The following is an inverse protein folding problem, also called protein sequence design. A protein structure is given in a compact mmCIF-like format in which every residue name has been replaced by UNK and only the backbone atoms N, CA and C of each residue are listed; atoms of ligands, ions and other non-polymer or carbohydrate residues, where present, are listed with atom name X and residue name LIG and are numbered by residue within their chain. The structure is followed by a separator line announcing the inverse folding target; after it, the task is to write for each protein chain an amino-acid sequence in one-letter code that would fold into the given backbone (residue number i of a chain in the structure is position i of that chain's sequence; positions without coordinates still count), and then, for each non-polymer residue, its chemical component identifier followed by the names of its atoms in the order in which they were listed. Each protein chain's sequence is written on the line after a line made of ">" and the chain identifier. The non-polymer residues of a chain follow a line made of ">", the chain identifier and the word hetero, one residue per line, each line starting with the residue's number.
data_IF_411390822034
#
_entry.id   IF_411390822034
#
_cell.length_a   1.000
_cell.length_b   1.000
_cell.length_c   1.000
_cell.angle_alpha   90.00
_cell.angle_beta   90.00
_cell.angle_gamma   90.00
#
_symmetry.space_group_name_H-M   'P 1'
#
loop_
_entity.id
_entity.type
_entity.pdbx_description
1 polymer ?
#
# COMPACT_ATOMS: atom_id res chain seq x y z
N UNK A 1 -14.50 -37.42 -10.84
CA UNK A 1 -13.06 -37.13 -10.55
C UNK A 1 -12.44 -36.19 -10.76
N UNK A 2 -12.52 -35.46 -11.79
CA UNK A 2 -12.05 -34.10 -12.41
C UNK A 2 -12.01 -32.58 -11.60
N UNK A 3 -13.62 -32.25 -11.22
CA UNK A 3 -13.95 -31.38 -10.84
C UNK A 3 -13.37 -31.15 -8.99
N UNK A 4 -13.12 -31.99 -8.73
CA UNK A 4 -12.86 -31.61 -6.85
C UNK A 4 -11.16 -31.91 -7.23
N UNK A 5 -10.00 -32.35 -8.50
CA UNK A 5 -8.79 -32.17 -8.48
C UNK A 5 -8.56 -31.07 -9.39
N UNK A 6 -9.45 -30.46 -9.89
CA UNK A 6 -9.42 -28.96 -10.44
C UNK A 6 -9.44 -27.88 -9.70
N UNK A 7 -10.28 -28.01 -8.24
CA UNK A 7 -10.76 -27.29 -7.18
C UNK A 7 -9.34 -26.79 -6.20
N UNK A 8 -8.94 -28.59 -6.13
CA UNK A 8 -7.76 -28.51 -5.21
C UNK A 8 -6.56 -27.95 -5.75
N UNK A 9 -6.28 -28.02 -7.35
CA UNK A 9 -5.40 -27.42 -8.28
C UNK A 9 -5.11 -25.45 -8.49
N UNK A 10 -6.55 -25.36 -7.71
CA UNK A 10 -7.09 -24.04 -7.74
C UNK A 10 -6.62 -22.99 -6.23
N UNK A 11 -6.73 -24.01 -5.55
CA UNK A 11 -6.13 -23.84 -4.22
C UNK A 11 -5.19 -23.88 -3.65
N UNK A 12 -4.08 -24.97 -4.26
CA UNK A 12 -2.92 -25.14 -3.91
C UNK A 12 -1.36 -23.89 -4.20
N UNK A 13 -1.97 -23.26 -4.88
CA UNK A 13 -1.06 -21.65 -5.34
C UNK A 13 -1.12 -20.91 -4.28
N UNK A 14 -2.46 -20.54 -3.94
CA UNK A 14 -2.77 -19.71 -2.69
C UNK A 14 -2.42 -20.27 -1.24
N UNK A 15 -2.37 -21.56 -0.90
CA UNK A 15 -1.78 -21.81 0.17
C UNK A 15 0.06 -22.02 0.22
N UNK A 16 0.21 -22.49 -0.92
CA UNK A 16 2.05 -22.10 -1.65
C UNK A 16 2.25 -20.25 -0.98
N UNK A 17 1.49 -18.89 -2.00
CA UNK A 17 1.82 -18.07 -1.56
C UNK A 17 1.53 -17.61 -0.25
N UNK A 18 0.69 -18.08 1.00
CA UNK A 18 0.12 -18.35 2.17
C UNK A 18 1.58 -18.54 2.77
N UNK A 19 1.87 -19.32 2.56
CA UNK A 19 3.42 -20.30 3.15
C UNK A 19 4.83 -19.06 2.89
N UNK A 20 4.85 -19.16 1.65
CA UNK A 20 5.66 -18.10 1.05
C UNK A 20 5.67 -16.57 1.86
N UNK A 21 4.39 -16.35 2.38
CA UNK A 21 4.15 -14.66 3.33
C UNK A 21 4.62 -15.18 4.12
N UNK A 22 4.13 -16.38 5.15
CA UNK A 22 4.57 -16.39 6.18
C UNK A 22 5.92 -16.51 6.18
N UNK A 23 6.45 -17.61 5.67
CA UNK A 23 8.23 -17.84 5.91
C UNK A 23 9.05 -16.72 5.34
N UNK A 24 8.88 -15.67 4.46
CA UNK A 24 9.20 -14.80 3.93
C UNK A 24 9.30 -13.54 5.51
N UNK A 25 7.87 -13.36 6.02
CA UNK A 25 7.95 -12.56 7.20
C UNK A 25 8.61 -12.91 7.87
N UNK A 26 8.49 -14.63 8.35
CA UNK A 26 9.19 -15.08 9.38
C UNK A 26 10.68 -14.50 9.31
N UNK A 27 11.19 -14.80 8.22
CA UNK A 27 12.64 -14.59 7.54
C UNK A 27 12.58 -13.33 7.55
N UNK A 28 11.98 -12.01 7.55
CA UNK A 28 12.21 -10.53 7.39
C UNK A 28 12.12 -10.23 8.78
N UNK A 29 11.47 -10.78 9.70
CA UNK A 29 11.58 -10.47 11.58
C UNK A 29 12.70 -11.17 11.99
N UNK A 30 13.41 -12.38 12.07
CA UNK A 30 14.35 -12.57 12.31
C UNK A 30 15.68 -11.85 12.05
N UNK A 31 15.44 -11.59 10.20
CA UNK A 31 16.17 -10.91 9.59
C UNK A 31 16.48 -8.87 10.51
N UNK A 32 15.32 -8.75 10.31
CA UNK A 32 15.17 -7.24 11.16
C UNK A 32 15.84 -7.24 12.92
N UNK A 33 15.17 -8.21 13.67
CA UNK A 33 15.75 -8.26 14.64
C UNK A 33 17.39 -8.89 14.68
N UNK A 34 17.68 -9.51 13.78
CA UNK A 34 19.35 -9.63 13.62
C UNK A 34 20.01 -8.39 12.93
N UNK A 35 19.46 -7.56 12.07
CA UNK A 35 20.03 -6.37 11.52
C UNK A 35 19.78 -5.17 12.50
N UNK A 36 18.66 -5.29 13.93
CA UNK A 36 18.64 -3.99 14.46
C UNK A 36 19.79 -4.83 15.88
N UNK A 37 20.41 -5.92 15.90
CA UNK A 37 21.47 -6.53 16.86
C UNK A 37 22.15 -5.87 16.12
N UNK A 38 22.57 -6.04 15.11
CA UNK A 38 23.81 -5.58 14.05
C UNK A 38 23.96 -4.05 14.05
N UNK A 39 22.74 -3.43 13.91
CA UNK A 39 22.94 -1.81 13.59
C UNK A 39 22.70 -1.12 15.02
N UNK A 40 22.61 -1.70 16.19
CA UNK A 40 23.29 -1.25 17.50
C UNK A 40 24.60 -1.89 17.49
N UNK A 41 25.30 -2.51 17.28
CA UNK A 41 26.95 -2.68 17.14
C UNK A 41 27.82 -1.84 15.84
N UNK A 42 26.84 -1.35 14.77
CA UNK A 42 27.64 -0.97 13.47
C UNK A 42 26.99 0.07 13.34
N UNK A 43 27.44 1.48 13.63
CA UNK A 43 27.23 2.83 13.52
C UNK A 43 26.90 2.71 11.59
N UNK A 44 25.87 2.93 11.49
CA UNK A 44 24.59 3.41 9.82
C UNK A 44 25.70 4.30 9.59
N UNK A 45 26.10 3.77 8.27
CA UNK A 45 26.89 4.59 7.43
C UNK A 45 25.82 5.61 6.77
N UNK A 46 25.59 6.36 7.17
CA UNK A 46 24.60 7.74 7.09
C UNK A 46 25.09 8.14 5.57
N UNK A 47 26.10 8.31 4.94
CA UNK A 47 26.89 8.24 3.88
C UNK A 47 26.53 7.61 2.60
N UNK A 48 26.23 6.41 2.88
CA UNK A 48 26.11 5.24 1.65
C UNK A 48 24.52 4.37 2.57
N UNK A 49 23.94 4.91 1.71
CA UNK A 49 22.02 3.88 1.70
C UNK A 49 21.48 3.61 0.63
N UNK A 50 20.85 2.60 0.68
CA UNK A 50 20.31 2.24 -0.62
C UNK A 50 18.34 2.46 -0.14
N UNK A 51 17.69 3.04 -0.86
CA UNK A 51 16.18 3.26 -1.22
C UNK A 51 15.33 2.54 -2.17
N UNK A 52 14.51 1.49 -2.16
CA UNK A 52 14.49 0.37 -2.63
C UNK A 52 12.71 -0.14 -2.11
N UNK A 53 11.73 -0.68 -2.64
CA UNK A 53 10.66 -1.09 -2.32
C UNK A 53 10.66 -2.26 -2.01
N UNK A 54 9.66 -3.20 -0.78
CA UNK A 54 9.91 -4.03 -0.43
C UNK A 54 9.94 -5.18 -1.38
N UNK A 55 11.13 -6.25 -1.18
CA UNK A 55 11.62 -7.01 -1.79
C UNK A 55 10.56 -8.28 -2.08
N UNK A 56 9.79 -8.54 -1.04
CA UNK A 56 8.46 -9.69 -1.11
C UNK A 56 7.84 -8.99 -2.04
N UNK A 57 7.18 -7.48 -1.93
CA UNK A 57 6.18 -7.57 -3.11
C UNK A 57 6.14 -8.11 -4.85
N UNK A 58 7.80 -7.77 -5.10
CA UNK A 58 8.21 -7.93 -6.31
C UNK A 58 8.47 -9.95 -6.20
N UNK A 59 8.30 -10.80 -5.09
CA UNK A 59 8.36 -11.97 -5.09
C UNK A 59 7.12 -11.87 -5.49
N UNK A 60 6.22 -11.75 -5.02
CA UNK A 60 4.55 -12.21 -5.21
C UNK A 60 3.91 -11.89 -6.79
N UNK A 61 4.81 -10.52 -7.40
CA UNK A 61 4.47 -10.12 -8.96
C UNK A 61 5.22 -11.66 -9.57
N UNK A 62 6.53 -12.01 -8.83
CA UNK A 62 6.48 -12.96 -10.13
C UNK A 62 6.27 -14.35 -9.71
N UNK A 63 5.94 -14.68 -8.74
CA UNK A 63 5.39 -15.94 -8.39
C UNK A 63 3.82 -15.42 -9.51
N UNK A 64 2.83 -14.86 -9.45
CA UNK A 64 2.05 -14.74 -9.84
C UNK A 64 2.27 -14.69 -11.47
N UNK A 65 3.38 -13.82 -12.06
CA UNK A 65 3.90 -14.05 -13.46
C UNK A 65 4.12 -15.49 -13.95
N UNK A 66 4.73 -16.12 -12.67
CA UNK A 66 4.38 -17.77 -13.42
C UNK A 66 3.77 -19.03 -12.98
N UNK A 67 2.45 -18.10 -12.22
CA UNK A 67 1.21 -19.14 -11.70
C UNK A 67 0.63 -18.99 -13.13
N UNK A 68 -0.03 -17.43 -13.39
CA UNK A 68 -0.48 -17.98 -14.87
C UNK A 68 0.02 -18.11 -15.97
N UNK A 69 1.21 -18.51 -16.41
CA UNK A 69 2.12 -18.81 -17.23
C UNK A 69 1.57 -20.52 -17.61
N UNK A 70 1.62 -21.03 -16.16
CA UNK A 70 1.54 -22.69 -16.10
C UNK A 70 -0.11 -22.83 -16.43
N UNK A 71 -1.02 -21.56 -15.64
CA UNK A 71 -1.90 -22.15 -16.13
C UNK A 71 -2.70 -22.00 -17.55
N UNK A 72 -2.10 -20.94 -18.46
CA UNK A 72 -1.62 -20.80 -19.98
C UNK A 72 -1.40 -22.21 -20.80
N UNK A 73 0.02 -22.24 -20.02
CA UNK A 73 0.11 -23.83 -20.99
C UNK A 73 -0.31 -24.65 -20.77
N UNK A 74 -1.40 -24.98 -19.77
CA UNK A 74 -2.56 -25.67 -18.94
C UNK A 74 -3.79 -25.59 -20.15
N UNK A 75 -3.68 -24.66 -20.40
CA UNK A 75 -4.86 -24.36 -21.74
C UNK A 75 -5.14 -24.86 -22.89
N UNK A 76 -3.44 -25.05 -23.09
CA UNK A 76 -2.89 -25.29 -24.32
C UNK A 76 -2.71 -27.07 -24.42
N UNK A 77 -1.96 -27.59 -23.44
CA UNK A 77 -2.09 -29.19 -23.18
C UNK A 77 -3.81 -29.72 -23.60
N UNK A 78 -4.55 -28.80 -22.89
CA UNK A 78 -5.80 -29.53 -22.46
C UNK A 78 -6.59 -29.09 -24.17
N UNK A 79 -5.96 -28.24 -24.93
CA UNK A 79 -7.09 -27.93 -26.25
C UNK A 79 -8.13 -26.65 -25.66
N UNK A 80 -7.95 -26.31 -24.68
CA UNK A 80 -9.04 -24.98 -24.67
C UNK A 80 -8.18 -23.66 -24.34
N UNK A 81 -6.96 -23.90 -25.42
CA UNK A 81 -6.45 -22.42 -25.38
C UNK A 81 -7.01 -21.48 -26.92
N UNK A 82 -8.51 -21.19 -26.60
CA UNK A 82 -8.83 -20.04 -27.32
C UNK A 82 -7.86 -18.61 -27.76
N UNK A 83 -8.48 -18.30 -28.54
CA UNK A 83 -7.90 -16.56 -28.65
C UNK A 83 -8.03 -15.77 -27.47
N UNK A 84 -9.69 -16.22 -26.99
CA UNK A 84 -9.95 -15.69 -25.75
C UNK A 84 -9.37 -15.14 -24.36
N UNK A 85 -8.77 -16.77 -24.26
CA UNK A 85 -8.04 -17.59 -22.98
C UNK A 85 -6.57 -16.87 -23.07
N UNK A 86 -5.77 -16.50 -24.51
CA UNK A 86 -4.47 -16.42 -24.34
C UNK A 86 -4.47 -14.79 -24.05
N UNK A 87 -5.66 -14.27 -24.49
CA UNK A 87 -5.70 -12.74 -24.55
C UNK A 87 -5.78 -12.48 -22.75
N UNK A 88 -6.82 -13.33 -22.75
CA UNK A 88 -7.28 -12.60 -21.13
C UNK A 88 -6.01 -13.15 -20.04
N UNK A 89 -5.19 -14.05 -20.34
CA UNK A 89 -4.13 -14.82 -19.25
C UNK A 89 -2.95 -13.80 -19.58
N UNK A 90 -2.81 -13.29 -20.74
CA UNK A 90 -1.90 -12.63 -21.85
C UNK A 90 -1.53 -11.12 -21.14
N UNK A 91 -2.59 -10.90 -21.22
CA UNK A 91 -2.71 -9.15 -20.04
C UNK A 91 -2.18 -9.72 -18.76
N UNK A 92 -2.96 -10.62 -18.18
CA UNK A 92 -2.32 -10.76 -16.38
C UNK A 92 -0.58 -11.31 -16.33
N UNK A 93 -0.04 -11.73 -17.08
CA UNK A 93 1.10 -12.39 -17.05
C UNK A 93 2.26 -10.87 -17.53
N UNK A 94 1.41 -10.16 -18.48
CA UNK A 94 2.14 -8.85 -19.03
C UNK A 94 2.18 -7.82 -18.13
N UNK A 95 0.94 -7.50 -17.43
CA UNK A 95 0.95 -7.00 -16.13
C UNK A 95 1.63 -7.10 -14.74
N UNK A 96 1.48 -8.60 -14.85
CA UNK A 96 2.46 -8.98 -13.79
C UNK A 96 3.78 -8.80 -13.54
N UNK A 97 4.40 -9.38 -14.77
CA UNK A 97 5.56 -9.06 -15.56
C UNK A 97 6.45 -7.75 -15.83
N UNK A 98 5.66 -6.83 -16.34
CA UNK A 98 6.02 -5.01 -16.08
C UNK A 98 6.03 -4.43 -14.56
N UNK A 99 5.03 -4.89 -13.64
CA UNK A 99 5.26 -4.67 -12.40
C UNK A 99 6.29 -5.14 -11.63
N UNK A 100 6.21 -6.78 -11.55
CA UNK A 100 8.09 -7.39 -11.22
C UNK A 100 9.19 -6.37 -11.69
N UNK A 101 9.14 -6.25 -12.87
CA UNK A 101 10.55 -5.88 -13.57
C UNK A 101 10.99 -4.20 -13.09
N UNK A 102 9.40 -3.32 -13.12
CA UNK A 102 9.59 -2.14 -11.86
C UNK A 102 9.93 -2.46 -11.06
N UNK A 103 9.51 -2.99 -10.00
CA UNK A 103 10.29 -3.10 -8.89
C UNK A 103 11.55 -3.53 -8.48
N UNK A 104 11.70 -3.97 -9.34
CA UNK A 104 13.35 -4.60 -9.23
C UNK A 104 14.57 -3.73 -9.85
N UNK A 105 14.08 -3.35 -10.67
CA UNK A 105 15.03 -1.85 -11.48
C UNK A 105 14.84 -0.80 -10.91
N UNK A 106 13.81 -0.51 -10.25
CA UNK A 106 13.37 0.97 -9.41
C UNK A 106 14.23 1.23 -8.23
N UNK A 107 15.46 2.00 -7.67
CA UNK A 107 16.05 2.03 -6.77
C UNK A 107 16.64 3.71 -6.47
N UNK A 108 17.09 4.17 -5.59
CA UNK A 108 17.43 5.29 -5.64
C UNK A 108 18.71 5.04 -4.62
N UNK A 109 19.74 5.15 -4.99
CA UNK A 109 20.87 5.09 -4.12
C UNK A 109 22.05 6.52 -3.63
N UNK A 110 22.16 6.88 -2.60
CA UNK A 110 22.94 7.64 -1.89
C UNK A 110 24.05 7.13 -1.75
N UNK A 111 24.90 8.02 -2.38
CA UNK A 111 26.65 7.90 -1.96
C UNK A 111 27.28 9.47 -1.80
N UNK A 112 27.35 9.91 -0.50
CA UNK A 112 27.87 10.85 -0.13
C UNK A 112 26.88 11.61 -0.26
N UNK A 113 27.29 12.50 -1.45
CA UNK A 113 26.17 13.90 -1.88
C UNK A 113 25.26 13.31 -3.69
N UNK A 114 25.86 12.21 -3.82
CA UNK A 114 25.77 11.67 -5.15
C UNK A 114 24.20 11.04 -5.18
N UNK A 115 22.87 11.39 -5.60
CA UNK A 115 22.14 10.52 -5.71
C UNK A 115 22.06 9.52 -7.32
N UNK A 116 22.07 8.65 -7.27
CA UNK A 116 21.92 7.67 -8.22
C UNK A 116 20.54 7.43 -7.95
N UNK A 117 19.59 8.23 -9.08
CA UNK A 117 18.04 7.51 -9.45
C UNK A 117 18.05 5.94 -10.36
N UNK A 118 17.47 5.38 -10.41
CA UNK A 118 17.05 4.18 -11.20
C UNK A 118 16.01 3.99 -11.43
N UNK A 119 15.14 4.34 -12.88
CA UNK A 119 13.98 3.97 -13.78
C UNK A 119 14.53 2.85 -14.65
N UNK A 120 12.80 2.32 -14.90
CA UNK A 120 12.81 1.68 -16.48
C UNK A 120 13.56 2.55 -17.39
N UNK A 121 13.32 4.25 -17.37
CA UNK A 121 14.04 4.67 -18.16
C UNK A 121 15.49 4.89 -18.32
N UNK A 122 16.22 4.26 -17.42
CA UNK A 122 17.80 4.41 -17.53
C UNK A 122 18.07 5.00 -15.80
N UNK A 123 19.10 5.29 -15.82
CA UNK A 123 20.02 5.94 -14.53
C UNK A 123 20.06 7.46 -15.04
N UNK A 124 19.89 8.11 -13.60
CA UNK A 124 19.98 9.64 -13.53
C UNK A 124 21.19 9.84 -12.53
N UNK A 125 21.64 10.82 -12.19
CA UNK A 125 22.24 11.47 -11.36
C UNK A 125 22.16 12.70 -10.78
N UNK A 126 21.58 13.14 -9.52
CA UNK A 126 21.58 14.31 -9.44
C UNK A 126 22.30 14.52 -7.68
N UNK A 127 22.94 15.89 -8.00
CA UNK A 127 23.62 16.39 -6.15
C UNK A 127 22.31 16.92 -5.18
N UNK A 128 22.28 16.80 -3.98
CA UNK A 128 22.20 17.41 -2.77
C UNK A 128 21.64 18.75 -3.37
N UNK A 129 22.55 19.43 -3.90
CA UNK A 129 22.79 20.96 -4.38
C UNK A 129 21.78 21.30 -5.37
N UNK A 130 21.80 20.42 -6.08
CA UNK A 130 20.49 20.72 -7.23
C UNK A 130 19.06 20.74 -6.44
N UNK A 131 18.89 20.07 -5.51
CA UNK A 131 17.39 20.27 -5.17
C UNK A 131 16.98 21.61 -4.53
N UNK A 132 15.95 21.92 -4.96
CA UNK A 132 15.52 23.23 -4.85
C UNK A 132 14.28 23.03 -3.61
N UNK A 133 13.32 21.93 -3.81
CA UNK A 133 12.46 22.17 -2.57
C UNK A 133 11.92 20.15 -2.31
N UNK A 134 11.24 20.24 -1.38
CA UNK A 134 10.80 19.22 -1.14
C UNK A 134 9.34 19.17 -0.64
N UNK A 135 8.13 18.38 -1.28
CA UNK A 135 7.16 18.71 -1.09
C UNK A 135 6.50 17.32 -0.48
N UNK A 136 5.65 17.52 0.86
CA UNK A 136 4.82 16.65 1.05
C UNK A 136 3.49 16.83 0.44
N UNK A 137 2.97 15.68 -0.41
CA UNK A 137 1.56 15.33 -0.82
C UNK A 137 0.57 15.01 0.26
N UNK A 138 -0.49 15.76 0.18
CA UNK A 138 -1.95 14.63 0.89
C UNK A 138 -1.49 12.93 1.23
N UNK A 139 -1.83 12.55 0.44
CA UNK A 139 -1.05 11.36 0.23
C UNK A 139 0.05 10.84 0.90
N UNK A 140 0.98 11.65 1.27
CA UNK A 140 1.61 10.69 2.22
C UNK A 140 2.83 10.83 1.60
N UNK A 141 3.22 11.26 0.09
CA UNK A 141 4.24 10.68 -1.28
C UNK A 141 5.34 12.24 -1.14
N UNK A 142 6.41 12.23 -0.80
CA UNK A 142 7.41 12.82 -0.85
C UNK A 142 7.37 13.22 -2.35
N UNK A 143 7.52 13.84 -2.71
CA UNK A 143 8.12 14.49 -4.49
C UNK A 143 9.42 15.46 -4.10
N UNK A 144 10.18 15.00 -4.86
CA UNK A 144 11.73 16.08 -4.55
C UNK A 144 11.98 16.60 -6.28
N UNK A 145 12.19 18.22 -6.01
CA UNK A 145 12.51 19.01 -7.17
C UNK A 145 13.50 19.86 -7.29
N UNK A 146 14.24 19.51 -8.02
CA UNK A 146 15.47 20.49 -8.79
C UNK A 146 14.70 21.71 -9.48
N UNK A 147 14.80 22.95 -9.15
CA UNK A 147 14.07 23.85 -9.96
C UNK A 147 12.39 23.50 -10.13
N UNK A 148 11.92 23.62 -11.12
CA UNK A 148 10.83 23.10 -11.39
C UNK A 148 10.12 22.03 -11.88
N UNK A 149 11.35 21.18 -12.35
CA UNK A 149 11.43 19.81 -12.42
C UNK A 149 11.09 18.91 -11.52
N UNK A 150 10.18 18.07 -11.74
CA UNK A 150 10.01 16.56 -10.43
C UNK A 150 11.38 16.13 -10.75
N UNK A 151 12.01 15.81 -9.99
CA UNK A 151 13.61 14.47 -10.31
C UNK A 151 13.42 13.22 -9.49
N UNK A 152 11.96 13.23 -8.20
CA UNK A 152 12.38 11.84 -7.97
C UNK A 152 10.66 11.93 -6.92
N UNK A 153 9.89 10.85 -6.95
CA UNK A 153 9.10 10.42 -6.43
C UNK A 153 9.10 9.50 -5.22
N UNK A 154 8.54 9.30 -3.69
CA UNK A 154 9.02 8.30 -3.12
C UNK A 154 7.64 8.38 -2.68
N UNK A 155 6.87 7.27 -2.70
CA UNK A 155 5.89 6.74 -2.13
C UNK A 155 5.62 6.67 -0.48
N UNK A 156 4.88 6.84 0.23
CA UNK A 156 4.53 6.50 1.55
C UNK A 156 5.05 5.47 2.24
N UNK A 157 4.79 4.09 1.21
CA UNK A 157 5.37 3.19 1.93
C UNK A 157 6.69 2.72 2.04
N UNK A 158 7.76 3.48 1.51
CA UNK A 158 9.13 3.60 1.31
C UNK A 158 9.64 3.96 2.42
N UNK A 159 10.81 3.72 3.45
CA UNK A 159 11.57 3.77 4.00
C UNK A 159 12.43 4.77 3.72
N UNK A 160 11.83 6.15 4.08
CA UNK A 160 12.74 7.63 3.24
C UNK A 160 13.34 8.36 4.54
N UNK A 161 13.33 7.58 6.21
CA UNK A 161 14.19 8.99 7.51
C UNK A 161 15.21 8.55 6.95
N UNK A 162 16.10 7.96 6.45
CA UNK A 162 17.57 8.18 6.53
C UNK A 162 17.88 9.30 5.28
N UNK A 163 16.30 9.14 4.28
CA UNK A 163 16.40 10.20 2.71
C UNK A 163 16.38 11.65 3.79
N UNK A 164 15.36 11.66 4.40
CA UNK A 164 14.53 12.94 5.20
C UNK A 164 16.15 13.25 5.67
N UNK A 165 16.75 13.18 6.78
CA UNK A 165 17.89 13.60 7.32
C UNK A 165 18.70 13.62 6.77
N UNK A 166 18.96 13.66 5.49
CA UNK A 166 20.07 14.20 4.68
C UNK A 166 19.45 15.28 3.71
N UNK A 167 17.63 15.27 3.52
CA UNK A 167 17.60 16.94 3.21
C UNK A 167 18.05 17.87 4.28
N UNK A 168 17.67 17.48 5.64
CA UNK A 168 17.95 17.89 7.16
C UNK A 168 19.30 19.04 7.09
N UNK A 169 20.22 17.80 6.27
CA UNK A 169 21.48 18.58 6.55
C UNK A 169 21.98 19.23 6.03
N UNK A 170 21.22 19.18 4.80
CA UNK A 170 21.90 20.21 3.14
C UNK A 170 20.16 21.58 3.53
N UNK A 171 19.46 21.64 4.46
CA UNK A 171 18.98 22.91 4.70
C UNK A 171 17.77 23.08 3.74
N UNK A 172 17.49 22.40 2.96
CA UNK A 172 16.45 21.71 1.73
C UNK A 172 14.99 22.50 2.71
N UNK A 173 14.10 23.40 2.09
CA UNK A 173 12.77 23.78 2.34
C UNK A 173 12.08 22.56 2.07
N UNK A 174 11.25 22.06 3.42
CA UNK A 174 10.38 21.13 3.50
C UNK A 174 8.93 21.93 3.58
N UNK A 175 8.18 21.96 2.19
CA UNK A 175 6.71 22.03 2.41
C UNK A 175 5.45 20.86 2.55
N UNK A 176 5.05 21.14 3.25
CA UNK A 176 3.82 20.71 3.41
C UNK A 176 2.33 21.00 2.99
N UNK A 177 1.87 20.52 2.09
CA UNK A 177 0.43 20.23 1.73
C UNK A 177 -0.67 20.46 2.35
N UNK A 178 -0.46 21.25 3.42
CA UNK A 178 -1.77 21.38 3.88
C UNK A 178 -2.74 22.75 3.11
N UNK A 179 -3.97 22.15 2.44
CA UNK A 179 -4.98 23.31 2.06
C UNK A 179 -6.11 23.30 3.59
N UNK A 180 -5.37 24.30 4.32
CA UNK A 180 -7.08 25.07 5.08
C UNK A 180 -7.94 24.43 4.29
N UNK A 181 -8.94 23.82 4.59
CA UNK A 181 -10.51 23.35 4.26
C UNK A 181 -10.99 22.71 5.65
N UNK A 182 -11.71 24.26 6.33
CA UNK A 182 -12.42 24.57 6.97
C UNK A 182 -13.64 23.42 7.24
N UNK A 183 -14.33 23.36 8.50
CA UNK A 183 -15.12 22.35 9.63
C UNK A 183 -15.45 20.73 9.31
N UNK A 184 -15.45 20.48 8.04
CA UNK A 184 -15.56 18.78 7.87
C UNK A 184 -14.44 18.34 6.82
N UNK A 185 -14.17 17.29 7.34
CA UNK A 185 -13.17 16.47 7.32
C UNK A 185 -13.05 14.88 7.05
N UNK A 186 -13.36 14.64 5.63
CA UNK A 186 -13.72 13.30 5.11
C UNK A 186 -12.08 12.37 4.99
N UNK A 187 -12.03 11.48 6.28
CA UNK A 187 -10.85 10.54 5.73
C UNK A 187 -11.56 9.56 5.01
N UNK A 188 -10.89 9.65 3.17
CA UNK A 188 -11.19 8.46 2.94
C UNK A 188 -9.97 7.81 2.51
N UNK A 189 -10.29 6.44 1.83
CA UNK A 189 -8.94 5.51 1.50
C UNK A 189 -8.17 6.21 -0.04
N UNK A 190 -7.30 6.50 0.08
CA UNK A 190 -6.43 6.93 -1.00
C UNK A 190 -7.07 6.69 -2.29
N UNK A 191 -7.27 7.47 -3.70
CA UNK A 191 -7.69 7.00 -4.56
C UNK A 191 -7.45 5.89 -5.54
N UNK A 192 -5.76 5.65 -5.40
CA UNK A 192 -5.23 4.79 -5.91
C UNK A 192 -5.56 3.10 -4.90
N UNK A 193 -6.02 3.44 -3.93
CA UNK A 193 -5.68 2.32 -3.14
C UNK A 193 -7.06 0.88 -3.33
N UNK A 194 -8.12 1.95 -3.94
CA UNK A 194 -9.59 1.03 -4.44
C UNK A 194 -9.71 1.26 -5.98
N UNK A 195 -9.09 2.03 -6.49
CA UNK A 195 -9.56 2.28 -7.98
C UNK A 195 -8.62 1.03 -8.95
N UNK A 196 -8.06 0.49 -7.98
CA UNK A 196 -6.89 -0.56 -9.00
C UNK A 196 -7.59 -2.07 -8.62
N UNK A 197 -8.00 -1.97 -7.38
CA UNK A 197 -8.82 -3.01 -6.56
C UNK A 197 -10.26 -3.09 -7.62
N UNK A 198 -10.64 -2.34 -7.77
CA UNK A 198 -12.02 -2.42 -8.72
C UNK A 198 -11.99 -2.26 -10.53
N UNK A 199 -10.88 -1.89 -10.80
CA UNK A 199 -10.30 -2.07 -12.41
C UNK A 199 -10.34 -3.44 -12.26
N UNK A 200 -9.40 -4.47 -11.57
CA UNK A 200 -8.75 -5.77 -11.49
C UNK A 200 -10.03 -6.77 -11.63
N UNK A 201 -10.91 -6.18 -10.59
CA UNK A 201 -12.64 -6.66 -10.13
C UNK A 201 -13.06 -6.72 -11.73
N UNK A 202 -13.47 -5.73 -11.82
CA UNK A 202 -13.82 -5.52 -13.47
C UNK A 202 -13.44 -6.15 -14.76
N UNK A 203 -12.22 -6.06 -14.81
CA UNK A 203 -11.45 -6.77 -15.67
C UNK A 203 -11.85 -8.55 -15.56
N UNK A 204 -11.63 -8.81 -13.97
CA UNK A 204 -11.76 -10.50 -14.15
C UNK A 204 -13.07 -11.21 -14.41
N UNK A 205 -14.29 -10.17 -14.00
CA UNK A 205 -16.07 -10.21 -14.18
C UNK A 205 -15.97 -10.44 -16.15
N UNK A 206 -15.74 -9.68 -16.45
CA UNK A 206 -15.54 -9.23 -18.17
C UNK A 206 -14.93 -10.30 -18.54
N UNK A 207 -14.07 -10.99 -18.52
CA UNK A 207 -13.08 -11.98 -19.26
C UNK A 207 -13.91 -13.48 -18.38
N UNK A 208 -14.40 -13.46 -17.55
CA UNK A 208 -14.91 -15.05 -16.91
C UNK A 208 -16.61 -14.70 -17.87
N UNK A 209 -16.99 -13.75 -18.14
CA UNK A 209 -18.58 -13.90 -18.96
C UNK A 209 -18.02 -14.12 -20.38
N UNK A 210 -16.84 -13.29 -20.56
CA UNK A 210 -16.96 -13.79 -22.26
C UNK A 210 -16.51 -15.34 -22.60
N UNK A 211 -15.36 -15.91 -21.47
CA UNK A 211 -15.04 -17.20 -21.23
C UNK A 211 -15.90 -18.37 -21.11
N UNK A 212 -17.26 -18.18 -20.70
CA UNK A 212 -17.94 -18.93 -20.19
C UNK A 212 -18.55 -19.67 -21.25
N UNK A 213 -18.53 -19.24 -22.79
CA UNK A 213 -19.09 -20.04 -23.78
C UNK A 213 -17.70 -20.86 -24.24
N UNK A 214 -16.61 -19.86 -24.28
CA UNK A 214 -15.45 -20.80 -25.21
C UNK A 214 -14.71 -21.92 -23.94
N UNK A 215 -14.38 -21.62 -22.65
CA UNK A 215 -13.54 -22.39 -21.77
C UNK A 215 -14.02 -22.88 -20.58
N UNK A 216 -15.43 -22.80 -20.38
CA UNK A 216 -15.99 -23.09 -18.95
C UNK A 216 -15.10 -22.99 -17.88
N UNK A 217 -14.51 -23.79 -17.79
CA UNK A 217 -13.55 -23.89 -16.90
C UNK A 217 -12.44 -22.93 -16.43
N UNK A 218 -11.83 -22.14 -17.12
CA UNK A 218 -11.39 -21.67 -17.72
C UNK A 218 -11.91 -19.84 -16.90
N UNK A 219 -13.30 -19.66 -17.38
CA UNK A 219 -14.46 -19.00 -16.79
C UNK A 219 -14.47 -18.91 -15.47
N UNK A 220 -14.80 -19.98 -14.97
CA UNK A 220 -14.72 -20.12 -13.16
C UNK A 220 -13.74 -20.09 -12.62
N UNK A 221 -12.36 -20.03 -12.94
CA UNK A 221 -11.57 -19.78 -12.18
C UNK A 221 -11.64 -17.85 -12.58
N UNK A 222 -11.63 -17.29 -13.56
CA UNK A 222 -11.51 -16.32 -13.15
C UNK A 222 -12.23 -15.27 -12.66
N UNK A 223 -14.17 -16.06 -12.70
CA UNK A 223 -14.97 -15.67 -11.52
C UNK A 223 -14.47 -15.90 -10.19
N UNK A 224 -13.77 -16.87 -9.75
CA UNK A 224 -13.29 -17.52 -8.08
C UNK A 224 -12.11 -15.92 -8.04
N UNK A 225 -11.32 -15.86 -8.80
CA UNK A 225 -10.05 -14.73 -8.89
C UNK A 225 -10.66 -13.51 -8.52
N UNK A 226 -12.18 -13.25 -8.96
CA UNK A 226 -12.72 -11.84 -9.08
C UNK A 226 -13.20 -11.54 -7.35
N UNK A 227 -13.46 -12.99 -6.65
CA UNK A 227 -14.17 -12.25 -5.60
C UNK A 227 -13.54 -11.62 -4.58
N UNK A 228 -12.07 -11.96 -4.41
CA UNK A 228 -10.53 -11.72 -3.82
C UNK A 228 -10.96 -9.87 -3.97
N UNK A 229 -10.21 -9.27 -5.24
CA UNK A 229 -10.60 -7.85 -5.50
C UNK A 229 -11.99 -7.11 -5.05
N UNK A 230 -12.61 -8.05 -5.54
CA UNK A 230 -14.30 -7.65 -5.63
C UNK A 230 -14.35 -7.48 -4.33
N UNK A 231 -14.41 -8.28 -3.20
CA UNK A 231 -14.36 -7.95 -1.43
C UNK A 231 -13.54 -6.94 -1.07
N UNK A 232 -12.02 -6.68 -1.46
CA UNK A 232 -11.16 -5.65 -1.37
C UNK A 232 -11.57 -4.00 -1.82
N UNK A 233 -11.80 -4.33 -2.82
CA UNK A 233 -12.79 -2.74 -3.59
C UNK A 233 -14.23 -2.45 -2.75
N UNK A 234 -15.13 -3.61 -2.55
CA UNK A 234 -16.07 -3.24 -1.68
C UNK A 234 -16.23 -2.88 -0.63
N UNK A 235 -14.88 -3.28 0.38
CA UNK A 235 -14.45 -3.15 1.43
C UNK A 235 -14.05 -1.51 1.76
N UNK A 236 -13.44 -0.54 0.40
CA UNK A 236 -13.08 0.46 0.70
C UNK A 236 -14.12 1.11 0.20
N UNK A 237 -15.01 0.79 -0.47
CA UNK A 237 -16.27 1.48 -1.18
C UNK A 237 -17.48 1.90 -0.03
N UNK A 238 -17.32 1.14 0.90
CA UNK A 238 -18.04 1.20 2.10
C UNK A 238 -17.30 1.87 3.17
N UNK A 239 -15.92 1.80 3.48
CA UNK A 239 -15.25 2.29 4.73
C UNK A 239 -15.41 3.77 4.19
N UNK A 240 -16.07 4.79 4.63
CA UNK A 240 -16.59 5.98 4.81
C UNK A 240 -16.33 6.48 6.59
N UNK A 241 -15.31 7.26 6.66
CA UNK A 241 -14.83 8.22 8.02
C UNK A 241 -15.10 9.62 7.75
N UNK A 242 -16.31 9.96 8.13
CA UNK A 242 -16.17 11.63 8.60
C UNK A 242 -16.40 12.47 9.39
N UNK A 243 -15.29 12.86 9.86
CA UNK A 243 -15.64 14.27 10.81
C UNK A 243 -16.52 15.41 10.90
N UNK A 244 -17.39 15.80 11.67
CA UNK A 244 -18.21 16.83 11.32
C UNK A 244 -17.77 17.55 12.76
N UNK A 245 -17.96 18.29 13.58
CA UNK A 245 -18.61 19.25 14.25
C UNK A 245 -18.06 18.94 15.76
N UNK A 246 -16.31 18.03 15.92
CA UNK A 246 -16.10 17.42 16.98
C UNK A 246 -16.26 15.71 17.08
N UNK A 247 -17.77 15.70 16.05
CA UNK A 247 -17.94 14.26 16.21
C UNK A 247 -17.31 13.34 14.98
N UNK A 248 -16.71 12.33 15.38
CA UNK A 248 -16.53 11.11 14.03
C UNK A 248 -17.22 9.95 13.81
N UNK A 249 -17.92 10.29 12.69
CA UNK A 249 -18.76 9.22 11.69
C UNK A 249 -17.99 8.38 10.82
N UNK A 250 -18.35 6.88 11.27
CA UNK A 250 -17.89 6.12 10.71
C UNK A 250 -18.59 5.05 10.09
N UNK A 251 -19.05 4.78 8.93
CA UNK A 251 -20.09 3.65 7.95
C UNK A 251 -18.36 3.29 7.76
N UNK A 252 -19.16 1.67 8.28
CA UNK A 252 -18.15 0.35 7.86
C UNK A 252 -18.88 -0.86 7.21
N UNK A 253 -18.26 -1.85 6.13
CA UNK A 253 -19.00 -2.61 5.53
C UNK A 253 -19.64 -4.30 6.61
N UNK A 254 -18.73 -4.12 7.60
CA UNK A 254 -18.85 -5.24 8.46
C UNK A 254 -19.09 -4.95 10.16
N UNK A 255 -18.81 -3.58 10.03
CA UNK A 255 -19.43 -2.54 11.71
C UNK A 255 -20.74 -1.91 11.73
N UNK A 256 -21.12 -2.19 12.64
CA UNK A 256 -22.80 -1.19 12.97
C UNK A 256 -21.89 0.32 12.91
N UNK A 257 -22.87 1.30 12.02
CA UNK A 257 -22.32 2.51 12.36
C UNK A 257 -21.96 3.12 13.24
N UNK A 258 -21.00 4.06 13.86
CA UNK A 258 -20.25 4.14 15.02
C UNK A 258 -20.09 6.12 14.46
N UNK A 259 -20.81 6.39 15.78
CA UNK A 259 -20.41 8.21 16.35
C UNK A 259 -20.20 8.23 17.38
N UNK A 260 -19.12 8.67 17.57
CA UNK A 260 -18.43 9.05 18.59
C UNK A 260 -17.98 10.74 18.57
N UNK A 261 -17.52 11.16 19.98
CA UNK A 261 -17.14 12.75 20.07
C UNK A 261 -15.68 12.38 20.29
N UNK A 262 -14.88 13.07 19.85
CA UNK A 262 -13.59 13.06 19.91
C UNK A 262 -12.85 13.29 21.03
N UNK A 263 -13.70 14.25 22.18
CA UNK A 263 -13.22 13.84 23.44
C UNK A 263 -13.22 12.55 24.44
N UNK A 264 -14.15 11.74 23.74
CA UNK A 264 -14.63 10.39 23.99
C UNK A 264 -13.23 9.47 24.12
N UNK A 265 -12.12 9.47 23.57
CA UNK A 265 -11.19 9.04 22.66
C UNK A 265 -9.85 9.45 23.55
N UNK A 266 -9.94 8.49 24.35
CA UNK A 266 -9.05 8.25 25.28
C UNK A 266 -7.34 7.89 25.43
N UNK A 267 -7.17 6.92 23.64
CA UNK A 267 -6.08 6.36 23.84
C UNK A 267 -6.54 6.47 22.23
N UNK A 268 -5.24 6.51 21.43
CA UNK A 268 -4.61 5.88 19.79
C UNK A 268 -3.48 4.98 19.93
N UNK A 269 -3.32 3.90 19.54
CA UNK A 269 -2.48 3.10 18.94
C UNK A 269 -2.39 3.18 17.54
N UNK A 270 -0.44 2.82 16.79
CA UNK A 270 -0.74 2.22 15.78
C UNK A 270 -0.65 1.27 15.84
N UNK A 271 -0.99 -0.02 15.28
CA UNK A 271 -1.53 -0.87 15.04
C UNK A 271 -0.76 -1.46 13.78
N UNK A 272 0.29 -2.11 13.63
CA UNK A 272 1.13 -2.61 12.01
C UNK A 272 0.65 -4.17 11.72
N UNK A 273 -0.39 -4.15 10.60
CA UNK A 273 -1.04 -5.23 9.97
C UNK A 273 -0.56 -5.72 8.40
N UNK A 274 -0.57 -6.96 8.14
CA UNK A 274 -0.19 -7.12 6.76
C UNK A 274 -1.19 -6.15 6.03
N UNK A 275 -2.04 -5.59 6.04
CA UNK A 275 -2.68 -4.52 4.51
C UNK A 275 -1.84 -2.62 5.21
N UNK A 276 -1.25 -2.74 6.05
CA UNK A 276 -0.54 -1.34 6.91
C UNK A 276 -1.09 -1.13 7.87
N UNK A 277 -0.70 -0.29 8.05
CA UNK A 277 -0.37 0.48 9.60
C UNK A 277 -2.27 0.86 10.08
N UNK A 278 -2.92 0.80 10.98
CA UNK A 278 -4.34 1.38 11.49
C UNK A 278 -3.58 1.92 12.58
N UNK A 279 -4.51 2.94 13.08
CA UNK A 279 -4.63 3.91 13.78
C UNK A 279 -5.99 2.97 14.65
N UNK A 280 -5.78 3.01 15.88
CA UNK A 280 -6.91 2.07 16.54
C UNK A 280 -7.47 3.14 17.80
N UNK A 281 -8.46 3.43 17.85
CA UNK A 281 -9.12 4.38 18.70
C UNK A 281 -10.02 3.92 20.13
N UNK A 282 -9.61 4.13 20.96
CA UNK A 282 -9.78 3.41 22.24
C UNK A 282 -10.88 4.75 22.89
N UNK A 283 -11.80 4.22 24.10
CA UNK A 283 -12.89 4.93 24.84
C UNK A 283 -12.48 3.48 25.58
N UNK A 284 -12.46 4.21 27.08
CA UNK A 284 -12.70 3.60 27.95
C UNK A 284 -11.42 2.02 28.18
N UNK A 285 -10.34 2.49 27.70
CA UNK A 285 -9.55 0.72 27.42
C UNK A 285 -10.02 0.14 26.27
N UNK A 286 -11.78 0.10 25.77
CA UNK A 286 -12.28 -0.65 25.00
C UNK A 286 -12.14 0.20 24.04
N UNK A 287 -12.10 -0.74 22.74
CA UNK A 287 -11.57 -1.00 21.41
C UNK A 287 -12.62 -0.27 20.31
N UNK A 288 -12.79 1.03 20.11
CA UNK A 288 -13.86 1.80 19.53
C UNK A 288 -13.51 1.22 17.87
N UNK A 289 -12.89 1.36 17.09
CA UNK A 289 -12.77 1.58 15.80
C UNK A 289 -11.35 1.99 14.92
N UNK A 290 -10.61 1.29 14.27
CA UNK A 290 -9.19 1.23 13.80
C UNK A 290 -9.32 2.03 12.37
N UNK A 291 -8.79 2.98 11.83
CA UNK A 291 -8.37 3.59 11.18
C UNK A 291 -7.28 3.46 10.26
N UNK A 292 -7.06 2.95 8.88
CA UNK A 292 -6.15 3.08 8.08
C UNK A 292 -5.24 4.14 7.85
N UNK A 293 -4.27 4.48 8.72
CA UNK A 293 -3.09 5.21 7.97
C UNK A 293 -2.76 4.96 6.83
N UNK A 294 -3.19 4.79 6.05
CA UNK A 294 -2.82 4.92 4.81
C UNK A 294 -3.97 6.02 3.51
N UNK A 295 -4.92 5.83 4.89
CA UNK A 295 -6.07 6.45 4.67
C UNK A 295 -5.86 8.55 4.25
N UNK A 296 -6.51 9.31 3.51
CA UNK A 296 -6.02 10.62 3.19
C UNK A 296 -6.60 11.50 4.26
N UNK A 297 -6.22 12.44 4.67
CA UNK A 297 -6.81 13.25 5.94
C UNK A 297 -6.34 12.64 7.24
N UNK A 298 -5.35 11.89 7.85
CA UNK A 298 -5.73 11.10 8.71
C UNK A 298 -4.60 11.98 9.44
N UNK A 299 -3.55 12.03 9.25
CA UNK A 299 -3.06 13.46 10.01
C UNK A 299 -3.29 14.24 10.46
N UNK A 300 -4.28 15.20 9.96
CA UNK A 300 -5.33 15.85 10.23
C UNK A 300 -6.31 15.82 11.47
N UNK A 301 -6.62 14.24 11.22
CA UNK A 301 -7.21 13.67 12.56
C UNK A 301 -6.30 13.73 14.30
N UNK A 302 -4.65 13.19 13.80
CA UNK A 302 -3.89 13.24 15.03
C UNK A 302 -3.69 14.66 15.47
N UNK A 303 -3.68 15.73 14.64
CA UNK A 303 -3.36 17.08 15.06
C UNK A 303 -4.69 17.70 15.97
N UNK A 304 -6.11 17.20 15.26
CA UNK A 304 -6.94 17.75 16.07
C UNK A 304 -7.03 17.28 17.19
N UNK A 305 -7.32 15.75 17.39
CA UNK A 305 -7.47 14.98 18.23
C UNK A 305 -6.47 15.70 19.69
N UNK A 306 -5.14 16.14 19.13
CA UNK A 306 -4.28 16.74 20.10
C UNK A 306 -4.31 17.85 20.86
N UNK A 307 -5.35 19.13 19.31
CA UNK A 307 -5.88 20.12 20.14
C UNK A 307 -6.87 20.05 20.64
N UNK A 308 -7.67 18.60 20.67
CA UNK A 308 -8.92 18.75 21.61
C UNK A 308 -8.41 18.68 23.08
N UNK A 309 -7.80 17.63 23.19
CA UNK A 309 -7.13 17.12 24.45
C UNK A 309 -6.27 18.57 25.17
N UNK A 310 -5.55 19.45 24.32
CA UNK A 310 -4.66 20.31 24.90
C UNK A 310 -6.01 21.30 25.44
N UNK A 311 -7.07 21.49 24.84
CA UNK A 311 -8.08 22.34 25.10
C UNK A 311 -8.93 21.99 26.27
N UNK A 312 -8.86 20.54 26.48
CA UNK A 312 -9.35 20.04 27.44
C UNK A 312 -8.53 20.43 28.62
N UNK A 313 -7.66 19.96 28.89
CA UNK A 313 -6.84 20.39 30.18
C UNK A 313 -6.54 21.76 30.46
N UNK A 314 -6.18 22.42 29.62
CA UNK A 314 -6.50 24.13 29.61
C UNK A 314 -7.70 24.68 30.88
N UNK A 315 -8.91 23.86 29.66
CA UNK A 315 -10.54 24.35 30.88
C UNK A 315 -10.63 24.01 31.75
N UNK A 316 -9.64 22.41 32.19
CA UNK A 316 -10.09 22.29 33.65
C UNK A 316 -9.26 22.45 35.00
N UNK A 317 -8.20 23.00 34.16
CA UNK A 317 -6.87 24.18 34.90
C UNK A 317 -7.55 25.54 35.39
N UNK A 318 -8.34 25.75 34.89
CA UNK A 318 -9.04 27.30 35.25
C UNK A 318 -10.15 26.95 36.14
N UNK A 319 -10.54 26.15 36.05
CA UNK A 319 -11.81 25.91 37.31
C UNK A 319 -10.89 25.25 38.77
#
# INVERSE_FOLDING_TARGET
>A
MNTFIEGIISILPWAATLLVIKTVKMKKIDHELKTLEQLEEKSIDENNYIIKEERWLSILFLVGTIFFSVLLLYGFIDGQATFSVIWAYGILIAFSGICTLHLFIWRVKVNNDVIEYRSLLGKRYYNFSDITRSLYKENGALEVYAGDKKIIKFDENINISLFEYSLSKYKISNETWMNSRDKECIIKPKESCYTIPGIFFLYLIFNSTILITDAKETAFVFFLFSLIPGSIFLYFLTDKTVIRDGWLYRNGFFRKNCKIRLLDITRIERKKSLLGETLVLYKDQKKITGISARNANVNWLQIKLTEAKKNHKKFNCKK
#
